data_IF_173597287476
#
_entry.id   IF_173597287476
#
_cell.length_a   1.000
_cell.length_b   1.000
_cell.length_c   1.000
_cell.angle_alpha   90.00
_cell.angle_beta   90.00
_cell.angle_gamma   90.00
#
_symmetry.space_group_name_H-M   'P 1'
#
loop_
_entity.id
_entity.type
_entity.pdbx_description
1 polymer ?
#
# COMPACT_ATOMS: atom_id res chain seq x y z
N UNK A 1 -3.44 -9.19 -19.78
CA UNK A 1 -3.18 -10.22 -19.19
C UNK A 1 -2.12 -9.13 -18.15
N UNK A 2 -2.09 -9.90 -17.05
CA UNK A 2 -1.20 -9.09 -15.97
C UNK A 2 -0.19 -9.53 -16.08
N UNK A 3 1.27 -9.37 -16.49
CA UNK A 3 2.34 -9.61 -16.43
C UNK A 3 3.21 -9.69 -15.12
N UNK A 4 1.99 -9.52 -13.86
CA UNK A 4 2.77 -9.11 -12.31
C UNK A 4 2.75 -10.24 -11.82
N UNK A 5 1.46 -10.98 -12.35
CA UNK A 5 0.99 -11.98 -11.42
C UNK A 5 0.52 -13.39 -12.27
N UNK A 6 1.74 -13.94 -12.89
CA UNK A 6 1.23 -15.41 -13.82
C UNK A 6 0.09 -16.19 -13.10
N UNK A 7 -0.04 -16.65 -11.90
CA UNK A 7 -0.97 -17.11 -11.32
C UNK A 7 -2.49 -16.80 -11.40
N UNK A 8 -2.66 -15.72 -12.25
CA UNK A 8 -3.79 -15.17 -12.08
C UNK A 8 -4.04 -14.78 -13.59
N UNK A 9 -3.29 -14.88 -14.56
CA UNK A 9 -3.35 -15.05 -15.84
C UNK A 9 -4.24 -15.94 -16.40
N UNK A 10 -5.19 -15.46 -17.24
CA UNK A 10 -6.26 -16.35 -17.65
C UNK A 10 -6.56 -15.76 -19.03
N UNK A 11 -6.46 -16.92 -20.41
CA UNK A 11 -6.13 -16.45 -21.57
C UNK A 11 -7.89 -16.04 -21.86
N UNK A 12 -8.38 -16.85 -21.74
CA UNK A 12 -10.42 -16.96 -21.60
C UNK A 12 -10.80 -15.59 -20.86
N UNK A 13 -10.21 -15.34 -20.01
CA UNK A 13 -11.04 -14.24 -18.78
C UNK A 13 -10.09 -12.83 -18.64
N UNK A 14 -10.51 -11.91 -18.37
CA UNK A 14 -10.32 -10.57 -17.82
C UNK A 14 -10.42 -9.96 -16.57
N UNK A 15 -9.70 -9.85 -15.66
CA UNK A 15 -9.28 -8.98 -14.37
C UNK A 15 -9.13 -7.45 -14.45
N UNK A 16 -10.61 -7.17 -13.77
CA UNK A 16 -9.41 -5.18 -13.56
C UNK A 16 -9.59 -5.56 -12.26
N UNK A 17 -8.60 -4.98 -11.75
CA UNK A 17 -8.22 -3.70 -10.09
C UNK A 17 -8.32 -2.44 -10.12
N UNK A 18 -9.45 -1.98 -9.80
CA UNK A 18 -9.46 -0.42 -9.54
C UNK A 18 -9.58 -0.23 -8.41
N UNK A 19 -8.45 1.35 -8.23
CA UNK A 19 -8.82 2.34 -7.18
C UNK A 19 -9.99 2.73 -6.72
N UNK A 20 -11.02 2.83 -6.10
CA UNK A 20 -11.73 3.68 -6.06
C UNK A 20 -11.86 4.53 -4.82
N UNK A 21 -11.08 5.82 -5.58
CA UNK A 21 -11.10 6.89 -4.94
C UNK A 21 -11.55 8.42 -5.42
N UNK A 22 -11.84 9.53 -4.66
CA UNK A 22 -12.21 9.49 -2.56
C UNK A 22 -12.81 8.82 -2.35
N UNK A 23 -12.58 7.85 -1.68
CA UNK A 23 -13.36 6.86 -0.60
C UNK A 23 -13.95 7.07 0.43
N UNK A 24 -14.24 8.49 1.10
CA UNK A 24 -14.56 8.97 2.82
C UNK A 24 -16.03 8.46 2.54
N UNK A 25 -16.95 9.08 1.71
CA UNK A 25 -18.32 8.29 1.72
C UNK A 25 -18.61 7.16 1.57
N UNK A 26 -17.95 6.45 0.90
CA UNK A 26 -17.55 5.06 0.72
C UNK A 26 -17.38 3.83 1.08
N UNK A 27 -16.87 4.21 1.87
CA UNK A 27 -15.96 3.19 3.00
C UNK A 27 -17.01 2.64 3.91
N UNK A 28 -18.26 3.15 4.36
CA UNK A 28 -19.14 2.41 4.94
C UNK A 28 -20.18 2.04 4.49
N UNK A 29 -20.23 1.92 3.11
CA UNK A 29 -20.93 1.55 2.37
C UNK A 29 -21.29 0.01 2.02
N UNK A 30 -22.06 -0.74 1.46
CA UNK A 30 -21.82 -2.01 1.21
C UNK A 30 -21.20 -2.59 -0.13
N UNK A 31 -20.43 -3.59 -0.57
CA UNK A 31 -19.78 -3.92 -1.24
C UNK A 31 -20.53 -3.78 -2.69
N UNK A 32 -21.83 -4.49 -2.94
CA UNK A 32 -23.11 -4.57 -3.63
C UNK A 32 -23.13 -2.54 -4.38
N UNK A 33 -23.12 -1.72 -3.39
CA UNK A 33 -23.06 -0.14 -3.88
C UNK A 33 -21.98 0.31 -4.47
N UNK A 34 -20.78 -0.37 -4.51
CA UNK A 34 -19.21 0.26 -4.27
C UNK A 34 -19.22 -0.81 -5.80
N UNK A 35 -19.89 -1.61 -5.69
CA UNK A 35 -19.83 -2.84 -7.70
C UNK A 35 -20.79 -1.60 -8.55
N UNK A 36 -22.19 -1.76 -7.98
CA UNK A 36 -22.62 -0.90 -9.02
C UNK A 36 -21.95 0.54 -9.09
N UNK A 37 -22.06 1.50 -8.07
CA UNK A 37 -21.15 2.42 -8.85
C UNK A 37 -19.78 2.36 -9.77
N UNK A 38 -19.14 1.35 -9.54
CA UNK A 38 -18.09 0.95 -10.32
C UNK A 38 -18.24 0.04 -12.20
N UNK A 39 -19.18 -0.42 -11.46
CA UNK A 39 -19.92 -0.73 -12.92
C UNK A 39 -20.85 0.32 -14.32
N UNK A 40 -21.25 1.19 -13.38
CA UNK A 40 -21.36 2.58 -13.75
C UNK A 40 -20.75 3.65 -14.67
N UNK A 41 -19.66 3.33 -13.73
CA UNK A 41 -18.06 4.32 -14.37
C UNK A 41 -17.56 2.74 -15.61
N UNK A 42 -17.54 1.81 -15.64
CA UNK A 42 -17.06 0.59 -16.46
C UNK A 42 -17.75 0.95 -17.60
N UNK A 43 -19.18 1.66 -18.01
CA UNK A 43 -20.37 1.79 -18.79
C UNK A 43 -19.57 2.85 -19.84
N UNK A 44 -19.30 3.91 -18.76
CA UNK A 44 -18.60 5.19 -19.21
C UNK A 44 -17.60 4.78 -20.26
N UNK A 45 -16.35 3.81 -19.49
CA UNK A 45 -15.08 3.73 -19.92
C UNK A 45 -14.88 2.64 -21.03
N UNK A 46 -15.89 1.94 -21.07
CA UNK A 46 -15.94 0.33 -21.90
C UNK A 46 -17.46 0.64 -22.40
N UNK A 47 -17.86 1.05 -22.93
CA UNK A 47 -19.80 0.97 -23.42
C UNK A 47 -19.72 -0.24 -24.58
N UNK A 48 -18.87 -0.43 -25.12
CA UNK A 48 -18.72 -1.80 -25.99
C UNK A 48 -19.08 -3.24 -25.60
N UNK A 49 -18.25 -2.74 -23.96
CA UNK A 49 -18.43 -4.43 -23.17
C UNK A 49 -19.59 -4.22 -22.02
N UNK A 50 -19.71 -3.17 -21.69
CA UNK A 50 -20.33 -2.58 -20.35
C UNK A 50 -21.73 -1.74 -20.90
N UNK A 51 -23.33 -1.90 -20.26
CA UNK A 51 -24.09 -1.46 -20.28
C UNK A 51 -25.02 -1.90 -21.06
N UNK A 52 -26.43 -1.22 -21.92
CA UNK A 52 -27.20 -2.03 -22.09
C UNK A 52 -26.98 -2.10 -23.65
N UNK A 53 -26.25 -1.26 -24.35
CA UNK A 53 -25.66 -0.82 -25.48
C UNK A 53 -24.49 -1.50 -25.93
N UNK A 54 -24.08 -2.71 -25.28
CA UNK A 54 -22.93 -3.30 -25.28
C UNK A 54 -23.13 -4.10 -26.57
N UNK A 55 -22.33 -3.76 -27.59
CA UNK A 55 -22.33 -5.66 -28.40
C UNK A 55 -22.08 -6.87 -28.08
N UNK A 56 -20.77 -6.92 -27.03
CA UNK A 56 -20.47 -7.88 -26.61
C UNK A 56 -20.51 -7.74 -25.21
N UNK A 57 -21.75 -7.84 -24.90
CA UNK A 57 -22.00 -7.88 -23.06
C UNK A 57 -20.97 -8.99 -21.99
N UNK A 58 -19.95 -7.86 -21.21
CA UNK A 58 -19.17 -8.95 -20.51
C UNK A 58 -19.70 -8.93 -19.42
N UNK A 59 -19.76 -10.30 -18.68
CA UNK A 59 -20.46 -10.55 -17.26
C UNK A 59 -19.44 -10.91 -16.26
N UNK A 60 -20.29 -10.11 -14.96
CA UNK A 60 -19.41 -9.57 -14.14
C UNK A 60 -19.80 -11.71 -13.35
N UNK A 61 -18.41 -12.02 -12.77
CA UNK A 61 -18.38 -13.74 -12.37
C UNK A 61 -18.20 -13.28 -10.91
N UNK A 62 -17.66 -13.05 -10.78
CA UNK A 62 -16.94 -12.53 -9.30
C UNK A 62 -16.81 -11.09 -8.58
N UNK A 63 -16.75 -10.99 -7.98
CA UNK A 63 -16.04 -9.25 -7.12
C UNK A 63 -15.31 -9.71 -5.85
N UNK A 64 -14.37 -8.71 -5.39
CA UNK A 64 -13.62 -8.62 -3.75
C UNK A 64 -13.51 -7.00 -4.00
N UNK A 65 -13.93 -6.70 -2.82
CA UNK A 65 -14.01 -4.95 -2.33
C UNK A 65 -13.19 -5.43 -1.22
N UNK A 66 -11.66 -4.76 -1.66
CA UNK A 66 -11.09 -4.69 -0.12
C UNK A 66 -10.85 -3.13 0.40
N UNK A 67 -11.61 -2.92 1.46
CA UNK A 67 -11.52 -1.51 2.43
C UNK A 67 -10.43 -1.04 2.81
N UNK A 68 -9.67 -0.36 2.93
CA UNK A 68 -8.63 0.00 3.82
C UNK A 68 -8.88 1.67 4.16
N UNK A 69 -9.94 1.96 5.13
CA UNK A 69 -10.26 3.12 5.63
C UNK A 69 -8.80 4.29 6.00
N UNK A 70 -7.70 3.64 6.59
CA UNK A 70 -6.71 4.32 6.70
C UNK A 70 -5.60 3.65 6.49
N UNK A 71 -5.72 4.18 4.86
CA UNK A 71 -4.29 3.47 3.90
C UNK A 71 -3.11 3.95 4.32
N UNK A 72 -2.57 4.80 3.68
CA UNK A 72 -1.70 5.82 3.63
C UNK A 72 -2.02 7.51 4.49
N UNK A 73 -0.97 7.89 5.14
CA UNK A 73 -1.11 9.55 5.54
C UNK A 73 -2.06 10.26 4.67
N UNK A 74 -2.91 11.27 4.95
CA UNK A 74 -2.97 12.34 3.64
C UNK A 74 -2.22 13.31 3.52
N UNK A 75 -1.72 13.71 2.65
CA UNK A 75 -0.37 14.50 2.54
C UNK A 75 -0.92 16.13 1.99
N UNK A 76 -1.86 16.39 3.34
CA UNK A 76 -2.43 17.79 2.95
C UNK A 76 -1.11 19.02 3.25
N UNK A 77 -1.13 20.51 2.99
CA UNK A 77 -0.66 21.24 3.29
C UNK A 77 0.23 21.53 4.18
N UNK A 78 1.52 21.78 4.49
CA UNK A 78 1.96 22.14 6.04
C UNK A 78 2.73 20.39 6.71
N UNK A 79 2.42 19.32 6.28
CA UNK A 79 2.51 18.18 7.08
C UNK A 79 3.97 17.58 7.15
N UNK A 80 5.16 18.34 6.49
CA UNK A 80 6.35 17.79 6.04
C UNK A 80 7.17 18.38 7.51
N UNK A 81 6.97 19.17 8.33
CA UNK A 81 8.04 19.53 9.57
C UNK A 81 7.75 18.33 10.70
N UNK A 82 6.19 17.61 10.26
CA UNK A 82 5.96 16.90 11.49
C UNK A 82 6.16 15.08 11.38
N UNK A 83 6.45 15.58 9.90
CA UNK A 83 7.12 13.87 9.45
C UNK A 83 8.42 13.21 9.92
N UNK A 84 8.60 12.47 10.83
CA UNK A 84 9.67 11.86 12.22
C UNK A 84 10.74 11.29 11.57
N UNK A 85 12.39 11.74 11.77
CA UNK A 85 13.42 11.32 11.48
C UNK A 85 13.23 10.02 11.71
N UNK A 86 14.00 8.70 10.76
CA UNK A 86 14.17 7.87 11.56
C UNK A 86 14.62 7.09 12.58
N UNK A 87 15.80 8.02 13.09
CA UNK A 87 16.42 8.08 14.96
C UNK A 87 15.04 8.77 15.74
N UNK A 88 14.88 8.43 16.58
CA UNK A 88 13.56 9.17 18.06
C UNK A 88 14.36 10.09 18.88
N UNK A 89 14.07 10.51 19.86
CA UNK A 89 15.05 11.04 21.06
C UNK A 89 15.41 10.10 21.86
N UNK A 90 14.40 8.98 21.90
CA UNK A 90 14.13 7.67 23.16
C UNK A 90 15.29 6.86 22.61
N UNK A 91 16.30 6.63 23.59
CA UNK A 91 17.31 5.55 23.46
C UNK A 91 17.24 4.28 22.90
N UNK A 92 17.16 3.79 22.24
CA UNK A 92 17.34 2.28 21.14
C UNK A 92 15.38 2.21 20.58
N UNK A 93 15.18 3.06 19.97
CA UNK A 93 13.89 3.37 19.47
C UNK A 93 13.97 4.26 18.48
N UNK A 94 13.36 3.11 17.56
CA UNK A 94 13.78 3.77 15.86
C UNK A 94 12.12 3.55 15.35
N UNK A 95 12.38 4.62 14.02
CA UNK A 95 10.60 4.57 13.12
C UNK A 95 11.59 4.34 11.57
N UNK A 96 10.44 3.12 11.13
CA UNK A 96 10.61 2.88 9.92
C UNK A 96 9.10 2.95 9.02
N UNK A 97 8.71 3.51 8.14
CA UNK A 97 7.75 3.64 7.15
C UNK A 97 7.54 4.25 6.69
N UNK A 98 6.56 4.76 5.34
CA UNK A 98 6.44 5.62 4.23
C UNK A 98 6.24 7.30 4.83
N UNK A 99 5.78 7.11 5.73
CA UNK A 99 5.20 8.48 6.63
C UNK A 99 6.34 8.97 7.34
N UNK A 100 6.94 8.43 7.52
CA UNK A 100 8.47 8.71 8.18
C UNK A 100 9.39 9.60 7.45
N UNK A 101 10.27 10.52 7.77
CA UNK A 101 10.70 11.97 6.86
C UNK A 101 11.80 11.04 5.72
N UNK A 102 11.13 10.92 4.58
CA UNK A 102 12.18 11.01 3.49
C UNK A 102 10.93 11.28 2.32
N UNK A 103 12.26 11.55 0.81
CA UNK A 103 11.83 12.09 0.07
C UNK A 103 11.02 11.26 -1.39
N UNK A 104 10.39 10.11 -1.15
CA UNK A 104 9.77 9.17 -2.15
C UNK A 104 8.14 9.43 -1.90
N UNK A 105 7.62 10.55 -0.92
CA UNK A 105 6.35 10.49 -0.35
C UNK A 105 5.78 8.76 0.25
N UNK A 106 4.51 9.08 0.19
CA UNK A 106 3.45 7.88 0.75
C UNK A 106 3.62 6.99 -0.05
N UNK A 107 4.48 5.75 -0.30
CA UNK A 107 5.01 5.19 -1.01
C UNK A 107 5.27 3.86 -0.86
N UNK A 108 5.25 3.04 -1.99
CA UNK A 108 6.59 1.78 -1.47
C UNK A 108 7.98 1.96 -1.59
N UNK A 109 8.35 3.03 -2.67
CA UNK A 109 9.94 3.39 -2.62
C UNK A 109 10.06 3.99 -1.05
N UNK A 110 9.38 4.95 -0.78
CA UNK A 110 9.24 6.03 0.54
C UNK A 110 9.30 4.80 1.56
N UNK A 111 8.67 3.88 1.49
CA UNK A 111 8.45 2.29 2.56
C UNK A 111 10.12 2.07 2.80
N UNK A 112 10.70 2.02 1.87
CA UNK A 112 11.69 0.58 1.26
C UNK A 112 13.10 1.49 1.77
N UNK A 113 13.02 2.91 1.22
CA UNK A 113 13.83 3.81 1.31
C UNK A 113 13.97 4.45 3.43
N UNK A 114 13.07 4.30 4.08
CA UNK A 114 12.62 4.71 4.95
C UNK A 114 13.19 3.28 6.14
N UNK A 115 13.03 2.23 5.88
CA UNK A 115 13.81 1.11 6.27
C UNK A 115 15.45 0.96 5.98
N UNK A 116 15.67 1.15 4.97
CA UNK A 116 17.29 1.56 5.05
C UNK A 116 17.70 2.70 5.79
N UNK A 117 17.27 3.69 5.62
CA UNK A 117 17.44 5.12 6.86
C UNK A 117 17.45 4.71 8.41
N UNK A 118 16.17 3.47 8.63
CA UNK A 118 16.33 3.47 9.89
C UNK A 118 17.42 2.32 10.44
N UNK A 119 17.77 1.16 9.50
CA UNK A 119 18.61 0.51 9.74
C UNK A 119 19.97 0.87 9.64
N UNK A 120 20.31 2.20 8.98
CA UNK A 120 21.62 3.16 8.77
C UNK A 120 21.64 4.11 10.53
N UNK A 121 20.41 4.09 10.48
CA UNK A 121 20.66 4.57 11.98
C UNK A 121 20.97 4.01 13.50
N UNK A 122 20.41 2.33 13.13
CA UNK A 122 20.87 1.67 14.21
C UNK A 122 22.61 1.34 14.17
N UNK A 123 22.83 1.00 12.92
CA UNK A 123 23.99 0.64 12.38
C UNK A 123 25.39 2.10 13.10
N UNK A 124 24.84 2.83 12.72
CA UNK A 124 25.70 3.77 13.74
C UNK A 124 25.73 3.79 15.20
N UNK A 125 24.24 3.60 15.63
CA UNK A 125 24.04 3.54 17.13
C UNK A 125 25.17 2.61 17.84
N UNK A 126 25.33 1.52 16.95
CA UNK A 126 25.75 0.30 17.58
C UNK A 126 27.50 0.70 17.41
N UNK A 127 27.63 1.42 16.64
CA UNK A 127 29.09 1.58 15.61
C UNK A 127 29.78 2.94 17.61
N UNK A 128 28.70 3.78 17.49
CA UNK A 128 29.04 4.48 18.78
C UNK A 128 28.92 4.10 19.87
N UNK A 129 28.68 2.75 20.06
CA UNK A 129 28.52 1.50 21.68
C UNK A 129 27.37 2.52 22.33
N UNK A 130 26.16 3.44 21.54
CA UNK A 130 24.78 3.91 22.30
C UNK A 130 23.80 2.51 22.44
N UNK A 131 24.40 1.82 21.40
CA UNK A 131 23.58 0.27 21.37
C UNK A 131 24.12 -1.10 21.73
N UNK A 132 23.87 -2.09 22.26
CA UNK A 132 24.78 -3.14 22.64
C UNK A 132 24.83 -3.75 21.39
N UNK A 133 26.20 -4.49 20.58
CA UNK A 133 26.20 -5.24 19.73
C UNK A 133 25.54 -6.51 19.95
N UNK A 134 25.07 -7.13 19.19
CA UNK A 134 24.20 -8.47 19.43
C UNK A 134 25.67 -9.28 19.50
N UNK A 135 25.68 -9.92 20.78
CA UNK A 135 26.37 -11.04 21.39
C UNK A 135 25.93 -12.15 20.39
N UNK A 136 26.67 -12.55 19.96
CA UNK A 136 26.53 -13.79 18.93
C UNK A 136 27.09 -14.92 19.59
N UNK A 137 26.57 -15.97 20.16
CA UNK A 137 26.98 -16.95 21.14
C UNK A 137 25.99 -18.08 21.46
N UNK A 138 24.69 -17.93 21.26
CA UNK A 138 23.30 -18.70 22.20
C UNK A 138 22.62 -18.90 21.42
N UNK A 139 21.98 -18.16 20.83
CA UNK A 139 20.61 -18.48 20.43
C UNK A 139 20.13 -19.36 19.80
N UNK A 140 20.91 -19.83 18.27
CA UNK A 140 20.85 -20.56 17.29
C UNK A 140 20.71 -22.02 17.42
N UNK A 141 20.98 -22.26 18.13
CA UNK A 141 21.48 -23.61 18.30
C UNK A 141 19.66 -24.51 19.11
N UNK A 142 18.95 -23.54 19.47
CA UNK A 142 17.73 -24.06 19.76
C UNK A 142 16.26 -23.50 19.24
N UNK A 143 15.93 -24.04 17.78
CA UNK A 143 15.35 -23.68 17.21
C UNK A 143 15.36 -24.86 16.13
#
# INVERSE_FOLDING_TARGET
MSNTCRGYADPDRSMLELVFAPAKEWIGRSDEEIIQATMAELEVLFPRYFGPNAEEPACLRKYHVVKTPRSVYKTTKGLQPYRPAQKTPIPNFFLAGDYTQQMYFASMEGAVLSGKLAAHEICKAVQAGTLPARQDGAALLAS
#
